data_IF_370200993741
#
_entry.id   IF_370200993741
#
_cell.length_a   1.000
_cell.length_b   1.000
_cell.length_c   1.000
_cell.angle_alpha   90.00
_cell.angle_beta   90.00
_cell.angle_gamma   90.00
#
_symmetry.space_group_name_H-M   'P 1'
#
loop_
_entity.id
_entity.type
_entity.pdbx_description
1 polymer ?
#
# COMPACT_ATOMS: atom_id res chain seq x y z
N UNK A 1 22.87 -12.31 28.46
CA UNK A 1 23.26 -10.85 27.89
C UNK A 1 22.82 -10.99 26.76
N UNK A 2 21.46 -10.53 26.18
CA UNK A 2 21.31 -10.81 25.12
C UNK A 2 21.61 -9.50 24.53
N UNK A 3 22.22 -9.41 23.26
CA UNK A 3 22.72 -8.30 22.79
C UNK A 3 21.75 -7.66 22.13
N UNK A 4 21.63 -6.44 21.94
CA UNK A 4 20.57 -5.59 21.20
C UNK A 4 21.62 -4.92 19.94
N UNK A 5 21.33 -5.49 18.95
CA UNK A 5 22.13 -5.42 17.69
C UNK A 5 21.42 -4.03 17.25
N UNK A 6 22.17 -2.78 17.28
CA UNK A 6 21.96 -1.48 16.53
C UNK A 6 21.94 -1.38 15.36
N UNK A 7 20.84 -1.97 14.27
CA UNK A 7 21.57 -1.36 13.01
C UNK A 7 21.13 0.16 13.14
N UNK A 8 21.93 0.29 12.83
CA UNK A 8 22.63 1.55 11.51
C UNK A 8 22.99 1.74 10.70
N UNK A 9 22.60 1.15 9.46
CA UNK A 9 22.92 1.26 8.07
C UNK A 9 21.78 0.83 7.13
N UNK A 10 21.92 1.62 5.77
CA UNK A 10 20.72 1.16 4.73
C UNK A 10 20.69 -0.28 4.52
N UNK A 11 19.61 -0.84 4.66
CA UNK A 11 19.26 -2.37 4.87
C UNK A 11 19.54 -2.73 3.38
N UNK A 12 20.26 -3.88 3.01
CA UNK A 12 20.22 -3.57 1.00
C UNK A 12 19.55 -4.62 0.55
N UNK A 13 18.28 -5.13 1.62
CA UNK A 13 17.56 -5.94 0.98
C UNK A 13 16.02 -5.70 0.69
N UNK A 14 15.95 -4.17 0.29
CA UNK A 14 15.07 -3.74 0.42
C UNK A 14 14.14 -4.05 -0.85
N UNK A 15 13.95 -5.16 -1.54
CA UNK A 15 13.37 -6.35 -2.59
C UNK A 15 13.04 -6.89 -2.06
N UNK A 16 13.20 -7.91 -1.26
CA UNK A 16 12.73 -8.99 -0.35
C UNK A 16 11.27 -8.86 0.39
N UNK A 17 11.39 -7.49 1.08
CA UNK A 17 10.15 -7.07 1.86
C UNK A 17 8.64 -7.55 0.87
N UNK A 18 8.93 -6.93 -0.22
CA UNK A 18 7.91 -6.91 -1.03
C UNK A 18 7.17 -7.85 -1.51
N UNK A 19 7.64 -8.99 -1.94
CA UNK A 19 7.48 -10.37 -2.41
C UNK A 19 6.72 -11.12 -0.51
N UNK A 20 7.46 -10.95 0.26
CA UNK A 20 6.93 -11.63 1.65
C UNK A 20 6.07 -11.05 1.93
N UNK A 21 5.50 -9.66 1.92
CA UNK A 21 3.76 -9.00 1.96
C UNK A 21 3.02 -10.32 1.83
N UNK A 22 1.70 -10.25 3.13
CA UNK A 22 0.72 -11.49 2.32
C UNK A 22 -0.09 -10.11 2.12
N UNK A 23 -0.05 -10.30 0.44
CA UNK A 23 -1.04 -9.39 0.01
C UNK A 23 -2.81 -9.98 -0.07
N UNK A 24 -2.67 -11.13 0.09
CA UNK A 24 -4.25 -11.82 0.75
C UNK A 24 -4.86 -10.98 1.83
N UNK A 25 -4.07 -10.93 3.15
CA UNK A 25 -4.58 -10.30 4.35
C UNK A 25 -4.96 -9.02 4.03
N UNK A 26 -3.68 -7.83 3.25
CA UNK A 26 -3.50 -6.77 2.95
C UNK A 26 -5.24 -6.64 2.01
N UNK A 27 -5.42 -7.37 1.32
CA UNK A 27 -6.64 -7.15 0.55
C UNK A 27 -8.49 -7.57 1.19
N UNK A 28 -7.69 -8.39 2.02
CA UNK A 28 -9.33 -8.25 3.10
C UNK A 28 -9.43 -7.56 4.02
N UNK A 29 -8.38 -6.81 4.90
CA UNK A 29 -8.66 -5.65 5.59
C UNK A 29 -9.05 -4.26 5.02
N UNK A 30 -8.62 -4.33 3.79
CA UNK A 30 -9.09 -3.06 2.92
C UNK A 30 -10.35 -3.17 2.43
N UNK A 31 -11.27 -4.33 2.06
CA UNK A 31 -12.55 -5.10 1.77
C UNK A 31 -13.28 -4.78 2.95
N UNK A 32 -12.91 -5.24 4.07
CA UNK A 32 -13.25 -5.22 5.37
C UNK A 32 -13.51 -3.79 5.63
N UNK A 33 -13.22 -3.28 5.31
CA UNK A 33 -13.44 -1.57 5.46
C UNK A 33 -14.61 -1.17 4.71
N UNK A 34 -14.21 -1.06 3.09
CA UNK A 34 -15.03 -1.15 2.36
C UNK A 34 -16.19 -1.30 2.25
N UNK A 35 -16.41 -2.85 2.89
CA UNK A 35 -17.93 -3.15 2.82
C UNK A 35 -18.62 -2.42 4.39
N UNK A 36 -17.81 -2.15 5.28
CA UNK A 36 -18.28 -1.34 6.46
C UNK A 36 -18.66 -0.16 5.88
N UNK A 37 -18.41 0.53 5.34
CA UNK A 37 -18.43 1.93 5.02
C UNK A 37 -19.97 1.67 3.92
N UNK A 38 -19.97 0.94 3.08
CA UNK A 38 -21.10 0.23 2.39
C UNK A 38 -22.69 0.10 2.63
N UNK A 39 -21.84 -0.61 4.12
CA UNK A 39 -23.22 -0.75 4.58
C UNK A 39 -23.66 0.60 5.72
N UNK A 40 -23.01 1.54 6.26
CA UNK A 40 -23.14 2.57 6.83
C UNK A 40 -23.75 3.42 5.96
N UNK A 41 -23.37 3.57 4.61
CA UNK A 41 -23.87 4.62 3.57
C UNK A 41 -25.52 3.94 3.58
N UNK A 42 -25.75 2.39 3.00
CA UNK A 42 -27.32 2.09 3.05
C UNK A 42 -27.77 2.49 4.54
N UNK A 43 -27.27 2.36 5.36
CA UNK A 43 -28.18 2.83 6.74
C UNK A 43 -27.96 4.25 6.99
N UNK A 44 -27.77 5.13 5.64
CA UNK A 44 -28.12 6.41 6.51
C UNK A 44 -27.22 7.07 7.08
N UNK A 45 -26.29 6.27 8.05
CA UNK A 45 -25.30 6.85 8.90
C UNK A 45 -24.13 7.72 8.44
N UNK A 46 -24.12 8.59 7.97
CA UNK A 46 -23.30 9.50 7.56
C UNK A 46 -21.50 9.34 8.02
N UNK A 47 -22.25 10.01 9.68
CA UNK A 47 -20.96 10.13 10.54
C UNK A 47 -20.11 9.14 10.44
N UNK A 48 -20.92 7.59 10.65
CA UNK A 48 -20.09 6.51 10.73
C UNK A 48 -19.50 6.06 9.37
N UNK A 49 -19.95 6.70 8.24
CA UNK A 49 -19.07 6.84 7.09
C UNK A 49 -18.12 7.40 6.49
N UNK A 50 -18.22 8.55 7.77
CA UNK A 50 -16.78 9.64 7.41
C UNK A 50 -15.74 9.17 8.63
N UNK A 51 -16.16 8.46 9.03
CA UNK A 51 -14.97 7.95 10.30
C UNK A 51 -14.22 6.49 9.56
N UNK A 52 -15.25 6.09 9.12
CA UNK A 52 -14.44 4.85 8.49
C UNK A 52 -13.99 4.85 7.27
N UNK A 53 -14.41 6.01 6.55
CA UNK A 53 -13.63 6.85 5.31
C UNK A 53 -12.10 6.80 5.77
N UNK A 54 -11.83 7.73 6.91
CA UNK A 54 -11.15 8.27 7.50
C UNK A 54 -9.84 6.72 8.36
N UNK A 55 -10.31 6.38 8.91
CA UNK A 55 -9.87 4.86 8.69
C UNK A 55 -9.19 3.91 7.88
N UNK A 56 -10.02 4.15 6.79
CA UNK A 56 -9.76 3.13 5.39
C UNK A 56 -8.47 4.33 4.84
N UNK A 57 -8.31 5.52 4.51
CA UNK A 57 -7.03 5.98 3.88
C UNK A 57 -5.60 6.19 4.94
N UNK A 58 -5.71 6.07 6.04
CA UNK A 58 -5.03 6.23 7.55
C UNK A 58 -4.66 4.67 7.64
N UNK A 59 -5.27 3.56 6.77
CA UNK A 59 -4.63 2.21 7.03
C UNK A 59 -3.73 1.93 5.96
N UNK A 60 -2.38 0.78 7.13
CA UNK A 60 -1.58 0.69 6.36
C UNK A 60 -1.65 -0.49 5.13
N UNK A 61 -2.54 -1.41 5.49
CA UNK A 61 -3.08 -1.94 3.93
C UNK A 61 -3.51 -1.52 3.35
N UNK A 62 -4.30 -0.25 3.19
CA UNK A 62 -5.25 0.33 1.98
C UNK A 62 -4.46 1.13 1.20
N UNK A 63 -3.01 1.76 1.95
CA UNK A 63 -1.81 2.56 1.49
C UNK A 63 -0.66 1.25 0.52
N UNK A 64 -0.41 0.08 1.40
CA UNK A 64 -0.19 -0.72 0.32
C UNK A 64 -0.50 -0.88 -0.74
N UNK A 65 -1.74 -1.44 -0.51
CA UNK A 65 -2.61 -2.00 -1.40
C UNK A 65 -2.98 -0.87 -2.99
N UNK A 66 -2.79 0.34 -2.68
CA UNK A 66 -2.70 1.57 -3.52
C UNK A 66 -1.06 1.66 -4.33
N UNK A 67 0.11 1.70 -3.87
CA UNK A 67 1.12 1.19 -4.15
C UNK A 67 1.61 0.38 -4.74
N UNK A 68 0.84 -1.35 -4.53
CA UNK A 68 0.65 -1.87 -5.76
C UNK A 68 0.04 -1.78 -6.82
N UNK A 69 -1.04 -1.27 -6.61
CA UNK A 69 -2.09 -1.13 -7.67
C UNK A 69 -1.44 -0.20 -8.41
N UNK A 70 -0.78 1.08 -7.98
CA UNK A 70 0.42 1.92 -8.80
C UNK A 70 1.25 1.56 -9.46
N UNK A 71 1.98 0.63 -8.82
CA UNK A 71 3.45 -0.12 -9.38
C UNK A 71 2.88 -1.56 -10.51
N UNK A 72 1.67 -2.02 -10.16
CA UNK A 72 1.40 -2.83 -11.19
C UNK A 72 0.20 -3.06 -12.42
N UNK A 73 -0.34 -1.66 -12.37
CA UNK A 73 -1.03 -1.31 -13.29
C UNK A 73 -0.54 -0.43 -14.79
N UNK A 74 -1.09 -0.94 -16.00
CA UNK A 74 -0.60 -0.08 -17.24
C UNK A 74 0.03 1.13 -17.33
N UNK A 75 -0.32 2.05 -16.39
CA UNK A 75 -0.48 3.48 -16.20
C UNK A 75 1.36 3.71 -15.49
N UNK A 76 1.66 2.67 -15.26
CA UNK A 76 3.43 2.91 -14.71
C UNK A 76 4.22 2.90 -16.03
N UNK A 77 3.59 2.42 -17.42
CA UNK A 77 4.42 2.42 -18.58
C UNK A 77 3.88 3.86 -18.75
N UNK A 78 2.85 4.79 -18.60
CA UNK A 78 2.94 5.62 -19.71
C UNK A 78 4.04 7.06 -18.55
N UNK A 79 4.53 7.77 -19.33
CA UNK A 79 5.41 8.56 -19.13
C UNK A 79 4.89 10.00 -18.79
N UNK A 80 5.52 10.00 -17.01
CA UNK A 80 5.15 11.19 -16.24
C UNK A 80 5.45 12.66 -17.78
N UNK A 81 5.01 13.69 -16.78
CA UNK A 81 5.36 14.94 -17.37
C UNK A 81 6.35 15.33 -17.69
N UNK A 82 7.54 14.94 -17.67
CA UNK A 82 9.33 14.55 -17.98
C UNK A 82 9.58 13.81 -18.86
N UNK A 83 8.44 13.13 -19.28
CA UNK A 83 8.58 12.11 -20.38
C UNK A 83 9.39 10.73 -20.35
N UNK A 84 10.31 10.89 -19.09
CA UNK A 84 11.01 9.22 -18.47
C UNK A 84 10.09 8.13 -18.01
N UNK A 85 10.62 6.77 -18.94
CA UNK A 85 9.91 5.71 -18.10
C UNK A 85 10.80 5.28 -17.72
N UNK A 86 10.59 4.75 -16.17
CA UNK A 86 11.77 3.66 -15.47
C UNK A 86 11.22 2.14 -15.95
N UNK A 87 11.74 2.10 -16.78
CA UNK A 87 11.33 0.76 -17.38
C UNK A 87 12.50 -1.12 -17.18
N UNK A 88 13.34 -0.63 -16.77
CA UNK A 88 14.94 -1.27 -16.79
C UNK A 88 15.19 -1.18 -15.43
N UNK A 89 15.40 -2.74 -15.06
CA UNK A 89 16.25 -2.84 -13.14
C UNK A 89 17.53 -2.83 -13.66
N UNK A 90 18.38 -2.51 -14.92
CA UNK A 90 19.61 -2.41 -15.08
C UNK A 90 20.49 -1.42 -14.58
N UNK A 91 20.10 -0.53 -14.01
CA UNK A 91 21.12 0.67 -13.16
C UNK A 91 20.78 0.95 -11.87
N UNK A 92 21.23 -0.28 -11.29
CA UNK A 92 21.39 0.50 -9.74
C UNK A 92 23.33 0.57 -9.74
N UNK A 93 23.34 1.41 -10.12
CA UNK A 93 25.21 1.97 -9.55
C UNK A 93 25.08 2.32 -8.14
#
# INVERSE_FOLDING_TARGET
MTGVVKLTGATSCIGSHWKAIDWNKVKAEAKRLQVRIAKAVREGKRNKAKSLQWVLSHSFSAKLLAVKMATSTKGANTAGVDGVKWNTPATRH
#
